data_IF_151664345816
#
_entry.id   IF_151664345816
#
_cell.length_a   1.000
_cell.length_b   1.000
_cell.length_c   1.000
_cell.angle_alpha   90.00
_cell.angle_beta   90.00
_cell.angle_gamma   90.00
#
_symmetry.space_group_name_H-M   'P 1'
#
loop_
_entity.id
_entity.type
_entity.pdbx_description
1 polymer ?
#
# COMPACT_ATOMS: atom_id res chain seq x y z
N UNK A 1 17.79 -12.77 -9.22
CA UNK A 1 18.97 -11.48 -8.81
C UNK A 1 18.29 -10.59 -9.19
N UNK A 2 16.93 -10.05 -9.63
CA UNK A 2 15.77 -8.66 -9.97
C UNK A 2 14.88 -9.31 -8.96
N UNK A 3 14.33 -10.96 -9.17
CA UNK A 3 12.88 -11.00 -8.64
C UNK A 3 13.40 -11.48 -7.45
N UNK A 4 13.99 -11.71 -6.52
CA UNK A 4 14.88 -12.22 -5.20
C UNK A 4 14.15 -10.40 -4.08
N UNK A 5 14.51 -9.57 -5.51
CA UNK A 5 14.27 -8.10 -4.61
C UNK A 5 12.90 -7.64 -4.54
N UNK A 6 11.73 -8.39 -5.63
CA UNK A 6 11.20 -7.68 -5.51
C UNK A 6 9.97 -8.11 -4.21
N UNK A 7 9.45 -7.69 -3.36
CA UNK A 7 8.67 -7.69 -2.40
C UNK A 7 7.56 -8.70 -2.59
N UNK A 8 6.89 -8.67 -4.00
CA UNK A 8 5.19 -9.83 -4.07
C UNK A 8 5.76 -11.17 -4.80
N UNK A 9 6.81 -10.79 -5.21
CA UNK A 9 7.66 -12.27 -5.23
C UNK A 9 8.07 -12.90 -4.08
N UNK A 10 8.89 -12.58 -3.34
CA UNK A 10 8.96 -12.53 -2.13
C UNK A 10 7.74 -13.60 -1.32
N UNK A 11 7.01 -12.82 -1.34
CA UNK A 11 5.14 -12.80 -0.72
C UNK A 11 4.88 -14.15 -1.33
N UNK A 12 5.08 -13.96 -2.68
CA UNK A 12 4.39 -15.29 -3.90
C UNK A 12 4.83 -16.68 -3.41
N UNK A 13 6.52 -16.40 -2.94
CA UNK A 13 7.43 -17.59 -2.30
C UNK A 13 7.11 -18.03 -1.04
N UNK A 14 7.34 -16.97 -0.25
CA UNK A 14 7.01 -17.42 0.92
C UNK A 14 5.43 -17.79 1.17
N UNK A 15 4.30 -18.20 0.42
CA UNK A 15 3.30 -18.72 0.82
C UNK A 15 2.59 -20.52 0.70
N UNK A 16 4.25 -20.81 0.62
CA UNK A 16 4.17 -22.61 -0.02
C UNK A 16 3.08 -22.73 -0.96
N UNK A 17 3.47 -21.71 -2.51
CA UNK A 17 2.47 -22.07 -3.62
C UNK A 17 3.98 -22.20 -3.97
N UNK A 18 3.64 -23.80 -5.43
CA UNK A 18 4.55 -23.91 -6.23
C UNK A 18 4.36 -23.37 -7.48
N UNK A 19 5.24 -22.43 -7.34
CA UNK A 19 5.37 -21.30 -8.64
C UNK A 19 6.44 -21.76 -9.54
N UNK A 20 7.31 -22.96 -9.43
CA UNK A 20 8.42 -23.37 -10.11
C UNK A 20 8.26 -23.15 -11.12
N UNK A 21 7.42 -23.54 -11.88
CA UNK A 21 7.14 -24.37 -12.90
C UNK A 21 6.34 -23.02 -13.99
N UNK A 22 5.96 -21.72 -13.72
CA UNK A 22 5.51 -20.52 -13.86
C UNK A 22 6.35 -19.69 -14.47
N UNK A 23 6.35 -19.74 -15.55
CA UNK A 23 7.56 -18.59 -16.23
C UNK A 23 7.09 -16.97 -15.44
N UNK A 24 7.71 -16.41 -15.33
CA UNK A 24 8.30 -14.87 -14.66
C UNK A 24 8.46 -13.41 -15.54
N UNK A 25 7.53 -12.89 -15.76
CA UNK A 25 7.72 -11.58 -16.27
C UNK A 25 7.98 -10.98 -14.98
N UNK A 26 9.32 -10.13 -15.09
CA UNK A 26 9.38 -9.05 -14.12
C UNK A 26 9.22 -7.84 -14.98
N UNK A 27 8.02 -6.86 -14.39
CA UNK A 27 8.08 -5.44 -14.65
C UNK A 27 8.82 -4.46 -14.31
N UNK A 28 9.50 -3.55 -14.17
CA UNK A 28 10.32 -2.99 -13.89
C UNK A 28 9.14 -1.50 -13.00
N UNK A 29 8.93 -0.98 -12.27
CA UNK A 29 8.59 0.01 -11.35
C UNK A 29 9.01 1.19 -11.23
N UNK A 30 9.91 1.73 -11.41
CA UNK A 30 10.79 2.61 -11.16
C UNK A 30 10.08 3.62 -10.58
N UNK A 31 10.59 4.24 -9.40
CA UNK A 31 10.09 5.25 -8.45
C UNK A 31 10.49 6.69 -9.99
N UNK A 32 9.53 7.23 -10.76
CA UNK A 32 10.20 8.09 -11.54
C UNK A 32 9.52 9.28 -11.19
N UNK A 33 9.88 10.52 -10.76
CA UNK A 33 9.03 11.89 -10.79
C UNK A 33 8.79 12.84 -12.00
N UNK A 34 9.82 12.40 -13.23
CA UNK A 34 9.12 13.21 -14.32
C UNK A 34 7.66 12.34 -15.54
N UNK A 35 7.12 12.77 -15.07
CA UNK A 35 5.27 12.43 -15.71
C UNK A 35 5.72 11.45 -16.81
N UNK A 36 6.63 12.09 -17.85
CA UNK A 36 6.88 11.41 -19.28
C UNK A 36 7.31 9.97 -19.25
N UNK A 37 8.17 10.19 -18.60
CA UNK A 37 9.01 9.06 -18.40
C UNK A 37 8.12 7.69 -17.47
N UNK A 38 7.70 7.78 -16.80
CA UNK A 38 7.23 7.59 -15.85
C UNK A 38 5.74 6.53 -16.97
N UNK A 39 4.99 7.61 -17.87
CA UNK A 39 3.91 6.94 -18.63
C UNK A 39 4.71 5.84 -19.59
N UNK A 40 5.93 6.23 -20.54
CA UNK A 40 6.49 5.65 -21.53
C UNK A 40 6.46 3.97 -20.46
N UNK A 41 7.43 4.32 -19.24
CA UNK A 41 7.72 2.85 -18.33
C UNK A 41 6.15 2.19 -18.49
N UNK A 42 5.02 2.68 -17.95
CA UNK A 42 4.00 2.02 -17.86
C UNK A 42 3.26 1.39 -19.56
N UNK A 43 3.62 2.45 -20.38
CA UNK A 43 3.73 1.79 -21.77
C UNK A 43 3.85 0.50 -22.36
N UNK A 44 5.41 0.64 -22.07
CA UNK A 44 6.39 -0.43 -22.42
C UNK A 44 6.45 -1.60 -21.16
N UNK A 45 6.07 -1.65 -19.77
CA UNK A 45 5.11 -2.82 -19.23
C UNK A 45 4.36 -3.61 -19.53
N UNK A 46 3.28 -2.36 -20.51
CA UNK A 46 1.93 -3.20 -21.05
C UNK A 46 1.88 -3.60 -22.10
N UNK A 47 2.95 -3.27 -23.12
CA UNK A 47 3.18 -3.78 -23.98
C UNK A 47 3.99 -5.37 -24.24
N UNK A 48 4.65 -5.63 -22.71
CA UNK A 48 5.34 -6.55 -23.09
C UNK A 48 4.36 -7.85 -22.03
N UNK A 49 3.11 -7.38 -21.79
CA UNK A 49 1.96 -8.04 -21.31
C UNK A 49 1.07 -8.70 -22.32
N UNK A 50 0.69 -7.51 -23.24
CA UNK A 50 0.06 -7.73 -24.30
C UNK A 50 0.84 -8.72 -25.09
N UNK A 51 2.19 -8.65 -25.70
CA UNK A 51 2.61 -9.66 -26.46
C UNK A 51 2.75 -11.14 -26.02
N UNK A 52 2.10 -11.30 -24.41
CA UNK A 52 2.03 -12.45 -23.60
C UNK A 52 0.72 -12.54 -24.69
N UNK A 53 -0.04 -12.11 -24.06
CA UNK A 53 -1.51 -12.17 -24.43
C UNK A 53 -2.35 -12.44 -25.23
N UNK A 54 -1.27 -11.91 -26.88
CA UNK A 54 -1.33 -12.39 -28.10
C UNK A 54 -1.29 -13.68 -28.33
N UNK A 55 -0.36 -14.46 -27.94
CA UNK A 55 -0.04 -15.78 -27.75
C UNK A 55 -1.24 -17.00 -27.25
N UNK A 56 -2.04 -16.34 -27.01
CA UNK A 56 -3.35 -16.94 -26.17
C UNK A 56 -2.96 -17.43 -24.72
N UNK A 57 -1.74 -16.62 -23.91
CA UNK A 57 -1.63 -17.24 -22.58
C UNK A 57 -2.18 -16.43 -21.40
N UNK A 58 -2.69 -16.48 -20.44
CA UNK A 58 -3.41 -15.75 -19.01
C UNK A 58 -2.21 -15.60 -18.61
N UNK A 59 -2.33 -14.02 -18.05
CA UNK A 59 -1.17 -13.67 -16.85
C UNK A 59 -1.72 -12.80 -15.73
N UNK A 60 -1.32 -13.43 -14.67
CA UNK A 60 -1.60 -12.72 -13.64
C UNK A 60 -0.43 -12.18 -12.95
N UNK A 61 -0.97 -10.43 -12.80
CA UNK A 61 -0.25 -9.95 -12.07
C UNK A 61 -0.01 -9.87 -10.41
N UNK A 62 1.04 -9.92 -9.99
CA UNK A 62 0.98 -9.96 -8.32
C UNK A 62 1.34 -9.03 -7.95
N UNK A 63 0.44 -8.21 -6.77
CA UNK A 63 1.04 -7.13 -6.25
C UNK A 63 1.01 -7.13 -4.69
N UNK A 64 1.05 -6.18 -3.88
CA UNK A 64 0.86 -6.06 -2.56
C UNK A 64 0.13 -5.36 -2.31
N UNK A 65 -0.53 -6.33 -1.34
CA UNK A 65 -1.91 -5.80 -0.31
C UNK A 65 -3.61 -6.08 -1.09
N UNK A 66 -4.17 -5.26 -1.59
CA UNK A 66 -5.40 -4.94 -2.71
C UNK A 66 -5.01 -4.25 -3.65
N UNK A 67 -5.01 -5.04 -4.74
CA UNK A 67 -5.20 -4.20 -6.34
C UNK A 67 -5.75 -3.14 -6.48
N UNK A 68 -6.97 -2.79 -5.81
CA UNK A 68 -7.64 -1.92 -5.98
C UNK A 68 -7.22 -0.85 -5.12
N UNK A 69 -6.26 -1.13 -4.56
CA UNK A 69 -5.83 0.28 -3.62
C UNK A 69 -4.18 0.64 -3.68
N UNK A 70 -3.92 1.69 -4.48
CA UNK A 70 -2.68 2.24 -4.98
C UNK A 70 -1.53 1.33 -5.37
N UNK A 71 -2.13 0.46 -6.02
CA UNK A 71 -1.39 -0.54 -6.71
C UNK A 71 -0.34 0.01 -7.96
N UNK A 72 0.71 -0.08 -8.19
CA UNK A 72 1.21 0.16 -9.39
C UNK A 72 0.90 -0.56 -11.20
N UNK A 73 0.27 -1.75 -10.40
CA UNK A 73 -1.01 -2.52 -11.68
C UNK A 73 -2.05 -2.40 -12.14
N UNK A 74 -3.05 -1.16 -11.33
CA UNK A 74 -3.83 -0.26 -12.35
C UNK A 74 -3.43 0.36 -13.14
N UNK A 75 -1.82 1.03 -13.51
CA UNK A 75 -1.34 1.71 -14.61
C UNK A 75 -1.36 0.60 -16.16
N UNK A 76 -1.18 -0.57 -15.56
CA UNK A 76 -1.28 -1.60 -16.85
C UNK A 76 -2.63 -1.87 -17.06
N UNK A 77 -3.27 -2.45 -16.14
CA UNK A 77 -4.75 -2.69 -16.44
C UNK A 77 -5.39 -1.62 -17.41
N UNK A 78 -5.54 -0.35 -16.98
CA UNK A 78 -6.37 0.43 -18.01
C UNK A 78 -5.89 0.34 -19.25
N UNK A 79 -4.17 -0.04 -19.57
CA UNK A 79 -3.61 -0.25 -21.02
C UNK A 79 -4.14 -1.13 -21.39
N UNK A 80 -4.47 -2.14 -20.63
CA UNK A 80 -4.93 -3.56 -21.42
C UNK A 80 -6.66 -3.18 -22.08
N UNK A 81 -6.95 -2.97 -21.07
CA UNK A 81 -8.50 -2.64 -21.59
C UNK A 81 -8.52 -1.60 -22.16
N UNK A 82 -8.13 -0.42 -22.76
CA UNK A 82 -7.82 0.88 -23.65
C UNK A 82 -7.51 -0.08 -25.24
N UNK A 83 -6.86 -1.30 -24.91
CA UNK A 83 -6.61 -2.16 -25.89
C UNK A 83 -7.55 -3.53 -26.55
N UNK A 84 -8.31 -3.59 -25.75
CA UNK A 84 -9.71 -4.57 -26.01
C UNK A 84 -9.22 -5.96 -24.84
N UNK A 85 -8.34 -5.96 -23.97
CA UNK A 85 -8.31 -6.90 -23.43
C UNK A 85 -9.03 -7.01 -22.27
N UNK A 86 -9.34 -8.24 -21.42
CA UNK A 86 -10.08 -8.11 -20.44
C UNK A 86 -9.30 -8.49 -19.20
N UNK A 87 -9.46 -7.85 -18.64
CA UNK A 87 -8.90 -8.07 -16.69
C UNK A 87 -9.81 -8.44 -15.88
N UNK A 88 -9.23 -8.95 -14.70
CA UNK A 88 -10.22 -8.61 -13.44
C UNK A 88 -9.18 -8.87 -12.36
N UNK A 89 -9.64 -8.22 -11.09
CA UNK A 89 -9.48 -8.00 -9.80
C UNK A 89 -9.55 -8.58 -9.22
N UNK A 90 -8.37 -9.71 -8.44
CA UNK A 90 -8.46 -10.53 -7.42
C UNK A 90 -8.60 -9.68 -5.96
N UNK A 91 -9.71 -9.38 -5.17
CA UNK A 91 -9.19 -8.81 -3.65
C UNK A 91 -8.46 -9.55 -3.24
N UNK A 92 -7.66 -8.42 -2.80
CA UNK A 92 -6.55 -8.99 -1.32
C UNK A 92 -7.24 -8.45 -0.11
N UNK A 93 -5.78 -8.28 0.71
CA UNK A 93 -6.03 -7.87 2.01
C UNK A 93 -5.42 -6.68 2.39
N UNK A 94 -6.24 -5.36 1.81
CA UNK A 94 -5.61 -4.13 2.17
C UNK A 94 -4.17 -3.68 3.20
N UNK A 95 -3.04 -3.20 3.09
CA UNK A 95 -2.15 -3.28 4.16
C UNK A 95 -2.77 -2.72 5.53
N UNK A 96 -3.95 -1.38 5.73
CA UNK A 96 -4.35 -0.58 6.41
C UNK A 96 -5.13 -1.86 7.37
N UNK A 97 -5.68 -2.84 6.25
CA UNK A 97 -6.74 -3.77 7.93
C UNK A 97 -6.14 -4.94 7.98
N UNK A 98 -4.37 -5.26 7.45
CA UNK A 98 -3.52 -6.61 8.00
C UNK A 98 -2.55 -5.87 9.23
N UNK A 99 -2.18 -4.24 9.26
CA UNK A 99 -1.90 -3.64 9.82
C UNK A 99 -2.66 -3.09 11.30
N UNK A 100 -4.14 -3.18 11.27
CA UNK A 100 -4.97 -2.77 12.05
C UNK A 100 -5.05 -4.31 12.84
N UNK A 101 -5.46 -5.65 12.07
CA UNK A 101 -5.15 -6.86 12.47
C UNK A 101 -3.85 -6.75 13.65
N UNK A 102 -2.90 -6.80 12.98
CA UNK A 102 -1.40 -7.13 13.45
C UNK A 102 -1.29 -5.75 15.48
N UNK A 103 -1.89 -4.32 14.91
CA UNK A 103 -2.15 -3.56 16.62
C UNK A 103 -3.08 -3.96 16.80
N UNK A 104 -4.00 -4.96 16.89
CA UNK A 104 -5.21 -6.05 17.44
C UNK A 104 -6.67 -4.27 17.68
N UNK A 105 -6.53 -3.63 17.06
CA UNK A 105 -7.34 -2.32 16.92
C UNK A 105 -8.46 -2.65 15.70
N UNK A 106 -9.73 -1.71 16.19
CA UNK A 106 -10.50 -2.09 15.02
C UNK A 106 -10.81 -0.69 14.49
N UNK A 107 -10.61 -0.60 13.32
CA UNK A 107 -10.54 0.54 12.45
C UNK A 107 -11.98 1.56 12.79
N UNK A 108 -12.81 1.25 12.28
CA UNK A 108 -14.21 1.55 12.98
C UNK A 108 -15.20 1.16 13.04
N UNK A 109 -16.57 1.66 14.28
CA UNK A 109 -17.06 1.23 14.78
C UNK A 109 -18.18 2.00 14.73
N UNK A 110 -19.76 1.21 14.58
CA UNK A 110 -20.81 1.93 14.07
C UNK A 110 -20.75 3.04 13.20
N UNK A 111 -20.86 4.21 13.17
CA UNK A 111 -20.81 5.31 11.98
C UNK A 111 -19.67 6.42 11.98
N UNK A 112 -18.46 5.61 12.73
CA UNK A 112 -17.27 5.96 12.24
C UNK A 112 -16.61 5.72 11.07
N UNK A 113 -16.30 7.11 10.49
CA UNK A 113 -15.58 7.22 9.14
C UNK A 113 -14.20 6.74 8.96
N UNK A 114 -14.00 6.20 7.68
CA UNK A 114 -12.46 5.71 7.60
C UNK A 114 -11.95 6.82 6.97
N UNK A 115 -11.08 7.29 6.53
CA UNK A 115 -10.36 8.01 5.30
C UNK A 115 -8.98 7.62 5.23
N UNK A 116 -8.38 7.06 3.66
CA UNK A 116 -7.56 6.43 3.32
C UNK A 116 -6.84 7.53 2.91
N UNK A 117 -6.04 8.11 3.28
CA UNK A 117 -5.17 9.02 2.60
C UNK A 117 -3.76 9.39 2.57
N UNK A 118 -3.28 9.72 1.03
CA UNK A 118 -1.77 9.36 1.33
C UNK A 118 -1.05 10.58 1.53
N UNK A 119 -0.54 10.65 2.64
CA UNK A 119 0.31 11.31 3.53
C UNK A 119 1.45 12.74 2.70
N UNK A 120 1.81 12.02 1.22
CA UNK A 120 2.60 12.42 0.84
C UNK A 120 1.76 14.06 0.21
N UNK A 121 0.79 14.45 0.16
CA UNK A 121 -0.02 15.47 -0.01
C UNK A 121 0.32 16.75 0.95
N UNK A 122 -1.19 16.25 1.88
CA UNK A 122 -1.17 17.84 2.11
C UNK A 122 -1.60 16.93 3.88
N UNK A 123 -0.59 16.86 4.84
CA UNK A 123 -0.66 16.60 6.09
C UNK A 123 -1.91 17.18 7.07
N UNK A 124 -1.73 18.37 7.00
CA UNK A 124 -2.74 19.17 7.81
C UNK A 124 -4.08 18.95 8.00
N UNK A 125 -4.81 19.16 6.46
CA UNK A 125 -5.97 18.37 5.86
C UNK A 125 -6.38 17.06 6.06
N UNK A 126 -5.19 16.66 6.07
CA UNK A 126 -5.52 15.12 6.52
C UNK A 126 -5.66 14.60 8.03
N UNK A 127 -5.02 15.69 8.59
CA UNK A 127 -5.32 15.26 10.23
C UNK A 127 -6.59 16.03 10.58
N UNK A 128 -7.18 16.89 9.53
CA UNK A 128 -8.62 17.63 10.02
C UNK A 128 -10.19 17.20 10.10
N UNK A 129 -9.52 15.94 9.35
CA UNK A 129 -10.81 15.09 8.78
C UNK A 129 -11.50 14.31 10.23
N UNK A 130 -12.83 14.24 10.37
CA UNK A 130 -13.21 13.23 12.09
C UNK A 130 -13.21 11.28 11.80
N UNK A 131 -13.16 11.03 12.51
CA UNK A 131 -13.24 9.55 12.63
C UNK A 131 -11.70 9.39 12.53
N UNK A 132 -11.18 7.64 11.42
CA UNK A 132 -10.11 7.15 11.34
C UNK A 132 -9.04 7.76 10.35
N UNK A 133 -8.15 8.57 10.12
CA UNK A 133 -7.71 8.99 9.34
C UNK A 133 -6.31 7.72 9.15
N UNK A 134 -6.25 6.81 7.74
CA UNK A 134 -4.86 5.99 7.74
C UNK A 134 -4.15 7.25 7.01
N UNK A 135 -2.58 7.29 7.62
CA UNK A 135 -2.41 7.98 6.44
C UNK A 135 -0.99 6.93 5.81
N UNK A 136 -1.09 6.95 4.78
CA UNK A 136 -0.21 5.85 4.04
C UNK A 136 0.46 7.11 2.70
N UNK A 137 2.35 5.86 2.75
CA UNK A 137 3.10 6.63 1.54
C UNK A 137 4.07 7.28 3.01
N UNK A 138 4.00 7.67 4.09
CA UNK A 138 4.54 8.42 5.10
C UNK A 138 6.30 8.55 4.95
N UNK A 139 6.75 7.43 4.64
CA UNK A 139 8.28 7.12 4.88
C UNK A 139 9.41 8.52 4.56
N UNK A 140 9.02 9.13 3.66
CA UNK A 140 9.56 10.58 3.20
C UNK A 140 9.33 11.39 3.92
N UNK A 141 8.11 11.61 4.93
CA UNK A 141 7.89 12.70 5.70
C UNK A 141 7.11 11.92 7.35
N UNK A 142 7.86 10.52 8.06
CA UNK A 142 7.27 10.58 8.79
C UNK A 142 7.65 11.70 9.60
N UNK A 143 9.04 12.41 10.00
CA UNK A 143 9.29 13.49 11.24
C UNK A 143 8.11 14.41 10.86
N UNK A 144 7.85 14.73 9.89
CA UNK A 144 6.79 15.84 9.52
C UNK A 144 5.32 15.06 10.27
N UNK A 145 4.62 14.26 10.02
CA UNK A 145 3.68 13.68 10.32
C UNK A 145 3.69 13.72 11.86
N UNK A 146 4.65 12.62 12.17
CA UNK A 146 5.21 13.06 14.13
C UNK A 146 4.73 14.41 14.61
N UNK A 147 5.61 15.36 13.86
CA UNK A 147 5.55 16.96 14.68
C UNK A 147 4.21 17.26 14.72
N UNK A 148 3.23 17.05 13.20
CA UNK A 148 1.64 17.63 13.10
C UNK A 148 1.18 16.89 14.12
N UNK A 149 0.87 15.63 14.14
CA UNK A 149 0.44 14.68 15.56
C UNK A 149 0.55 15.16 16.74
N UNK A 150 2.17 15.27 17.20
CA UNK A 150 2.07 16.10 18.49
C UNK A 150 2.10 17.69 18.64
N UNK A 151 1.77 18.49 17.75
CA UNK A 151 1.54 20.14 17.83
C UNK A 151 -0.36 19.87 18.05
N UNK A 152 -1.10 18.74 17.56
CA UNK A 152 -2.44 18.67 17.75
C UNK A 152 -3.03 17.86 18.73
N UNK A 153 -2.28 17.78 19.86
CA UNK A 153 -2.00 16.66 20.64
C UNK A 153 -2.69 15.46 20.17
N UNK A 154 -2.70 15.07 18.76
CA UNK A 154 -2.94 13.80 18.71
C UNK A 154 -2.06 12.47 18.52
N UNK A 155 -2.54 11.45 19.21
CA UNK A 155 -1.97 10.18 19.02
C UNK A 155 -2.17 9.19 18.05
N UNK A 156 -1.53 8.35 17.45
CA UNK A 156 -1.41 7.54 16.41
C UNK A 156 -0.65 5.88 16.34
N UNK A 157 -1.32 5.22 15.96
CA UNK A 157 -0.84 4.38 15.64
C UNK A 157 0.02 3.81 14.75
N UNK A 158 1.17 3.02 14.52
CA UNK A 158 1.95 3.03 13.30
C UNK A 158 2.33 1.56 12.76
N UNK A 159 1.89 0.76 12.06
CA UNK A 159 2.76 -0.56 11.47
C UNK A 159 3.80 -0.40 10.63
N UNK A 160 4.85 -0.98 10.35
CA UNK A 160 5.89 -0.98 9.68
C UNK A 160 6.39 -2.44 9.08
N UNK A 161 6.35 -2.27 7.49
CA UNK A 161 6.55 -3.65 7.28
C UNK A 161 5.61 -4.73 7.40
N UNK A 162 4.44 -4.74 7.70
CA UNK A 162 3.38 -5.34 8.16
C UNK A 162 3.64 -6.67 7.38
N UNK A 163 3.52 -7.91 7.86
CA UNK A 163 3.68 -9.08 7.09
C UNK A 163 5.31 -9.87 7.07
N UNK A 164 6.31 -8.88 6.70
CA UNK A 164 7.75 -8.76 6.53
C UNK A 164 8.30 -9.62 8.16
N UNK A 165 9.73 -10.08 7.43
CA UNK A 165 10.70 -10.39 8.47
C UNK A 165 10.90 -9.23 9.34
N UNK A 166 10.93 -7.73 9.07
CA UNK A 166 11.13 -6.49 9.90
C UNK A 166 9.96 -5.83 10.37
N UNK A 167 9.06 -6.82 10.34
CA UNK A 167 8.02 -6.22 11.03
C UNK A 167 7.92 -5.38 12.35
N UNK A 168 7.38 -4.00 12.93
CA UNK A 168 7.50 -3.26 13.60
C UNK A 168 6.25 -2.88 13.78
N UNK A 169 5.89 -2.70 15.25
CA UNK A 169 4.07 -1.91 15.67
C UNK A 169 4.66 -1.08 16.54
N UNK A 170 4.29 0.27 16.53
CA UNK A 170 4.17 1.33 17.84
C UNK A 170 3.12 1.71 18.07
N UNK A 171 2.74 1.84 19.42
CA UNK A 171 1.61 2.19 19.64
C UNK A 171 1.27 3.42 20.46
N UNK A 172 2.18 4.40 20.37
CA UNK A 172 1.80 5.89 20.28
C UNK A 172 3.04 6.53 19.81
N UNK A 173 2.41 7.84 19.34
CA UNK A 173 3.49 9.21 18.35
C UNK A 173 5.01 9.18 19.09
N UNK A 174 5.12 8.79 20.08
CA UNK A 174 6.54 8.87 21.01
C UNK A 174 7.53 7.54 20.43
N UNK A 175 6.73 6.40 20.06
CA UNK A 175 7.64 5.39 19.94
C UNK A 175 8.08 5.05 18.26
N UNK A 176 7.32 6.45 17.76
CA UNK A 176 7.95 5.86 16.05
C UNK A 176 9.16 6.90 16.05
N UNK A 177 10.23 6.37 15.16
CA UNK A 177 11.33 6.93 15.20
C UNK A 177 11.32 7.75 13.95
N UNK A 178 12.20 8.74 13.47
CA UNK A 178 12.57 9.74 13.07
C UNK A 178 12.78 8.92 11.33
N UNK A 179 12.97 7.82 10.84
CA UNK A 179 12.66 7.72 9.89
C UNK A 179 12.17 6.26 9.94
N UNK A 180 11.50 5.58 8.79
CA UNK A 180 10.69 4.58 8.54
C UNK A 180 11.12 3.92 7.03
N UNK A 181 10.63 2.72 7.07
CA UNK A 181 10.58 2.03 6.08
C UNK A 181 9.48 2.80 4.76
N UNK A 182 9.64 2.32 3.76
CA UNK A 182 8.85 2.67 2.63
C UNK A 182 7.26 1.98 3.02
N UNK A 183 7.86 0.70 3.81
CA UNK A 183 6.03 0.32 4.08
C UNK A 183 5.76 0.67 5.36
N UNK A 184 5.48 1.92 5.65
CA UNK A 184 5.00 2.15 6.55
C UNK A 184 3.36 2.62 6.51
N UNK A 185 2.45 2.65 7.52
CA UNK A 185 1.42 3.40 7.05
C UNK A 185 1.06 3.56 8.91
N UNK A 186 0.38 5.09 9.04
CA UNK A 186 -0.58 5.63 10.78
C UNK A 186 -1.89 5.23 10.73
N UNK A 187 -1.84 4.97 11.70
CA UNK A 187 -3.83 4.96 11.96
C UNK A 187 -3.94 6.02 13.31
N UNK A 188 -4.70 7.07 12.94
CA UNK A 188 -4.86 7.76 13.63
C UNK A 188 -6.46 7.78 13.81
N UNK A 189 -6.65 7.69 15.37
CA UNK A 189 -8.55 7.58 16.00
C UNK A 189 -8.59 8.80 16.65
N UNK A 190 -9.55 9.39 16.53
CA UNK A 190 -9.75 10.45 18.16
C UNK A 190 -10.50 9.40 19.15
N UNK A 191 -9.77 10.48 20.04
CA UNK A 191 -9.68 9.54 21.61
C UNK A 191 -11.44 9.43 21.80
N UNK A 192 -11.44 7.84 21.96
CA UNK A 192 -12.82 7.91 22.40
C UNK A 192 -13.04 8.39 23.69
N UNK A 193 -14.85 8.79 23.18
CA UNK A 193 -15.31 9.34 24.74
C UNK A 193 -15.66 8.07 25.20
N UNK A 194 -15.34 8.30 26.44
CA UNK A 194 -15.61 6.81 27.71
C UNK A 194 -17.32 6.85 27.75
N UNK A 195 -17.83 6.04 26.65
CA UNK A 195 -19.23 5.19 26.60
C UNK A 195 -19.46 4.66 27.81
N UNK A 196 -19.82 5.38 28.88
CA UNK A 196 -20.44 4.32 29.96
C UNK A 196 -21.84 3.76 29.42
N UNK A 197 -21.73 2.56 29.41
CA UNK A 197 -22.55 1.51 29.31
C UNK A 197 -23.28 1.58 30.36
#
# INVERSE_FOLDING_TARGET
RWLEKCAAYQILTGADLDVTEKEMLYLPMPMIREKERLRENHDRCAKQVMEILDVGLDIACVTLGDPSIYATTSYIKVRLEQNGYRTALIPGVPSFCAAAAGLNVTLAENREEIHILPASYDIEKSLSLSGTRILMKTASRTAQVREALEKRGMDALMAENCGMEQEQFYHSVKEIPDKTSYYSLYIVKEPKEETKW
#
